data_IF_564331729017
#
_entry.id   IF_564331729017
#
_cell.length_a   1.000
_cell.length_b   1.000
_cell.length_c   1.000
_cell.angle_alpha   90.00
_cell.angle_beta   90.00
_cell.angle_gamma   90.00
#
_symmetry.space_group_name_H-M   'P 1'
#
loop_
_entity.id
_entity.type
_entity.pdbx_description
1 polymer ?
#
# COMPACT_ATOMS: atom_id res chain seq x y z
N UNK A 1 -11.89 15.33 -2.20
CA UNK A 1 -10.39 16.28 -2.15
C UNK A 1 -9.75 16.19 -0.65
N UNK A 2 -8.33 15.87 -0.60
CA UNK A 2 -7.54 16.08 1.06
C UNK A 2 -6.05 16.24 0.70
N UNK A 3 -5.54 16.81 1.90
CA UNK A 3 -4.09 16.40 2.17
C UNK A 3 -3.43 15.26 1.88
N UNK A 4 -2.54 15.59 0.60
CA UNK A 4 -1.99 14.45 0.33
C UNK A 4 -0.25 14.77 0.35
N UNK A 5 0.83 14.21 1.21
CA UNK A 5 2.00 14.89 1.41
C UNK A 5 2.15 16.32 1.49
N UNK A 6 1.24 17.17 2.20
CA UNK A 6 1.06 18.61 2.35
C UNK A 6 0.53 19.43 1.53
N UNK A 7 -0.33 18.73 0.43
CA UNK A 7 -0.47 19.13 -0.74
C UNK A 7 -2.14 18.57 -0.77
N UNK A 8 -2.81 19.61 -1.64
CA UNK A 8 -4.23 19.18 -1.83
C UNK A 8 -4.57 18.77 -3.16
N UNK A 9 -5.35 17.44 -2.77
CA UNK A 9 -5.13 16.56 -3.93
C UNK A 9 -7.04 15.98 -4.17
N UNK A 10 -7.50 15.63 -5.62
CA UNK A 10 -8.80 15.48 -5.70
C UNK A 10 -9.00 13.58 -6.28
N UNK A 11 -8.56 12.85 -5.70
CA UNK A 11 -9.30 11.45 -6.43
C UNK A 11 -10.70 11.50 -6.74
N UNK A 12 -10.96 10.62 -7.92
CA UNK A 12 -12.16 10.04 -7.89
C UNK A 12 -12.55 9.51 -7.23
N UNK A 13 -13.71 8.18 -7.05
CA UNK A 13 -14.64 6.96 -6.15
C UNK A 13 -14.98 6.36 -7.19
N UNK A 14 -14.32 5.06 -7.32
CA UNK A 14 -14.97 3.68 -8.16
C UNK A 14 -15.85 3.21 -7.05
N UNK A 15 -17.07 2.20 -8.02
CA UNK A 15 -17.68 1.23 -6.90
C UNK A 15 -17.41 0.01 -7.13
N UNK A 16 -17.25 -1.20 -6.84
CA UNK A 16 -16.67 -2.13 -6.71
C UNK A 16 -16.83 -3.35 -5.71
N UNK A 17 -17.97 -4.31 -6.00
CA UNK A 17 -17.86 -5.48 -4.18
C UNK A 17 -18.95 -4.45 -3.29
N UNK A 18 -19.98 -3.65 -3.71
CA UNK A 18 -20.86 -2.96 -3.15
C UNK A 18 -19.63 -1.64 -1.92
N UNK A 19 -18.30 -1.35 -2.35
CA UNK A 19 -17.72 -0.71 -1.41
C UNK A 19 -17.50 0.09 -2.55
N UNK A 20 -16.70 1.50 -1.95
CA UNK A 20 -16.30 2.61 -2.05
C UNK A 20 -14.63 2.39 -2.36
N UNK A 21 -13.89 2.62 -3.65
CA UNK A 21 -12.90 2.89 -3.51
C UNK A 21 -12.22 4.11 -4.25
N UNK A 22 -11.01 4.25 -4.02
CA UNK A 22 -10.64 5.47 -4.05
C UNK A 22 -10.06 4.82 -6.07
N UNK A 23 -10.51 6.21 -6.75
CA UNK A 23 -10.15 5.41 -8.32
C UNK A 23 -8.46 5.76 -8.93
N UNK A 24 -7.61 5.28 -7.81
CA UNK A 24 -6.32 5.51 -8.34
C UNK A 24 -5.45 5.35 -6.74
N UNK A 25 -4.08 5.21 -7.26
CA UNK A 25 -3.34 4.70 -5.58
C UNK A 25 -2.82 6.04 -5.20
N UNK A 26 -1.79 6.11 -3.92
CA UNK A 26 -2.11 7.15 -2.98
C UNK A 26 -0.87 7.30 -3.77
N UNK A 27 -0.52 9.05 -4.12
CA UNK A 27 0.56 9.47 -4.88
C UNK A 27 0.94 8.94 -6.05
N UNK A 28 -0.68 8.42 -6.58
CA UNK A 28 -0.56 8.37 -8.21
C UNK A 28 -1.00 9.78 -8.97
N UNK A 29 -0.66 10.08 -10.30
CA UNK A 29 -0.98 10.79 -10.52
C UNK A 29 -2.39 11.07 -11.47
N UNK A 30 -2.65 9.52 -11.99
CA UNK A 30 -3.96 9.56 -12.99
C UNK A 30 -4.51 8.04 -12.59
N UNK A 31 -5.60 7.50 -13.12
CA UNK A 31 -5.94 6.57 -13.47
C UNK A 31 -4.82 5.41 -14.43
N UNK A 32 -5.10 4.27 -13.80
CA UNK A 32 -4.05 3.40 -14.85
C UNK A 32 -5.00 3.02 -15.99
N UNK A 33 -4.07 3.59 -17.19
CA UNK A 33 -4.41 3.49 -18.59
C UNK A 33 -4.33 1.88 -18.91
N UNK A 34 -2.94 0.89 -18.19
CA UNK A 34 -2.46 0.19 -18.05
C UNK A 34 -1.70 -0.41 -16.95
N UNK A 35 -1.65 -2.22 -16.88
CA UNK A 35 -1.32 -3.04 -15.89
C UNK A 35 0.06 -2.05 -15.51
N UNK A 36 0.98 -1.62 -16.32
CA UNK A 36 2.18 -1.13 -16.62
C UNK A 36 2.11 0.01 -16.26
N UNK A 37 1.02 1.08 -15.75
CA UNK A 37 1.14 2.67 -16.26
C UNK A 37 1.78 3.04 -15.00
N UNK A 38 3.01 3.69 -15.25
CA UNK A 38 4.18 4.40 -14.54
C UNK A 38 3.56 5.54 -13.62
N UNK A 39 2.22 6.23 -14.85
CA UNK A 39 2.07 7.01 -13.85
C UNK A 39 0.97 6.69 -12.64
N UNK A 40 0.01 5.57 -12.70
CA UNK A 40 -0.47 5.15 -11.32
C UNK A 40 -0.49 4.57 -10.49
N UNK A 41 1.14 4.09 -10.21
CA UNK A 41 1.70 3.01 -9.36
C UNK A 41 1.68 4.01 -8.07
N UNK A 42 1.52 4.90 -8.36
CA UNK A 42 1.36 5.46 -6.46
C UNK A 42 2.70 5.09 -5.67
N UNK A 43 2.71 5.18 -4.46
CA UNK A 43 3.95 5.86 -3.69
C UNK A 43 3.72 4.43 -3.11
N UNK A 44 5.30 3.53 -1.58
CA UNK A 44 4.88 2.97 -1.99
C UNK A 44 5.77 2.85 -0.36
N UNK A 45 4.51 2.42 0.71
CA UNK A 45 4.20 2.83 2.19
C UNK A 45 4.66 1.52 2.89
N UNK A 46 5.30 1.59 4.04
CA UNK A 46 5.75 0.73 5.09
C UNK A 46 4.38 0.56 5.83
N UNK A 47 4.10 -0.62 6.42
CA UNK A 47 3.01 -0.55 6.95
C UNK A 47 2.79 0.08 8.20
N UNK A 48 1.26 0.68 8.42
CA UNK A 48 1.78 1.76 9.62
C UNK A 48 1.88 2.68 9.56
N UNK A 49 2.99 3.55 8.56
CA UNK A 49 3.29 4.87 8.33
C UNK A 49 1.92 6.00 7.75
N UNK A 50 2.65 6.66 7.91
CA UNK A 50 1.62 8.19 7.75
C UNK A 50 2.25 8.98 6.39
N UNK A 51 1.79 9.55 5.64
CA UNK A 51 2.33 10.14 4.40
C UNK A 51 3.83 10.59 4.51
N UNK A 52 4.27 10.41 5.60
CA UNK A 52 5.10 11.48 5.83
C UNK A 52 6.43 11.59 5.27
N UNK A 53 6.06 10.93 4.02
CA UNK A 53 7.53 11.26 2.42
C UNK A 53 8.38 10.16 2.16
N UNK A 54 8.30 9.20 3.21
CA UNK A 54 9.18 8.06 3.31
C UNK A 54 8.57 7.02 2.07
N UNK A 55 7.23 7.09 1.34
CA UNK A 55 6.38 6.26 0.70
C UNK A 55 7.02 6.80 -0.74
N UNK A 56 7.27 8.22 -1.03
CA UNK A 56 7.94 8.30 -1.89
C UNK A 56 9.13 7.37 -2.55
N UNK A 57 8.93 6.99 -3.99
CA UNK A 57 9.69 5.91 -4.47
C UNK A 57 11.17 5.85 -4.11
N UNK A 58 11.59 7.25 -4.47
CA UNK A 58 12.96 7.65 -4.02
C UNK A 58 13.38 8.55 -2.87
N UNK A 59 12.59 8.42 -1.60
CA UNK A 59 12.69 9.25 -0.75
C UNK A 59 13.99 8.68 -0.23
N UNK A 60 14.92 9.44 0.87
CA UNK A 60 16.26 9.05 1.45
C UNK A 60 15.95 7.67 2.42
N UNK A 61 17.00 7.33 3.18
CA UNK A 61 17.01 5.85 3.40
C UNK A 61 17.56 5.77 4.58
N UNK A 62 17.28 5.35 5.32
CA UNK A 62 18.15 5.18 7.20
C UNK A 62 17.98 3.99 7.46
N UNK A 63 18.59 3.31 8.33
CA UNK A 63 18.61 1.89 9.19
C UNK A 63 18.30 1.48 10.91
N UNK A 64 18.24 3.31 11.17
CA UNK A 64 17.57 3.81 12.44
C UNK A 64 16.51 3.45 12.28
N UNK A 65 16.01 2.66 13.62
CA UNK A 65 14.72 1.87 13.78
C UNK A 65 13.65 3.47 14.63
N UNK A 66 12.58 3.54 14.12
CA UNK A 66 11.51 4.75 15.48
C UNK A 66 11.52 3.60 16.39
N UNK A 67 10.99 4.34 17.56
CA UNK A 67 10.68 3.79 18.86
C UNK A 67 9.63 4.19 19.05
N UNK A 68 8.97 5.27 18.41
CA UNK A 68 7.72 5.95 18.24
C UNK A 68 6.90 5.36 16.95
N UNK A 69 5.44 5.82 16.54
CA UNK A 69 4.61 5.68 16.21
C UNK A 69 4.88 6.71 15.06
N UNK A 70 5.59 7.70 15.08
CA UNK A 70 6.33 9.44 14.43
C UNK A 70 7.65 9.35 14.23
N UNK A 71 8.28 8.50 13.27
CA UNK A 71 9.73 9.11 13.25
C UNK A 71 10.62 10.36 13.01
N UNK A 72 9.76 11.14 12.63
CA UNK A 72 10.05 12.62 12.83
C UNK A 72 11.03 12.89 11.46
N UNK A 73 10.98 11.59 10.45
CA UNK A 73 11.94 12.40 9.20
C UNK A 73 11.47 11.68 8.15
N UNK A 74 11.44 12.15 6.69
CA UNK A 74 11.08 11.22 5.51
C UNK A 74 11.41 10.18 5.07
N UNK A 75 12.76 9.50 5.96
CA UNK A 75 13.48 7.99 5.20
C UNK A 75 13.06 6.76 5.42
N UNK A 76 13.22 6.07 4.29
CA UNK A 76 12.75 4.51 3.89
C UNK A 76 13.33 3.86 5.03
N UNK A 77 12.57 3.29 6.12
CA UNK A 77 13.54 2.44 7.23
C UNK A 77 13.78 1.47 6.07
N UNK A 78 15.35 0.59 6.48
CA UNK A 78 15.54 -0.50 6.18
C UNK A 78 16.54 -1.30 6.87
N UNK A 79 17.23 -2.50 6.43
CA UNK A 79 18.46 -2.78 6.84
C UNK A 79 18.03 -4.26 8.12
N UNK A 80 17.10 -4.74 8.13
CA UNK A 80 16.60 -4.84 9.91
C UNK A 80 16.19 -6.48 9.13
N UNK A 81 16.18 -7.32 9.90
CA UNK A 81 15.77 -8.73 9.83
C UNK A 81 14.23 -8.87 11.45
N UNK A 82 14.65 -9.54 12.44
CA UNK A 82 13.41 -9.01 13.16
C UNK A 82 13.42 -7.99 14.05
N UNK A 83 12.14 -7.04 14.01
CA UNK A 83 10.95 -7.57 13.72
C UNK A 83 10.57 -7.56 12.68
N UNK A 84 11.37 -7.53 11.74
CA UNK A 84 10.92 -7.17 9.95
C UNK A 84 9.59 -5.30 9.91
N UNK A 85 9.74 -4.75 10.93
CA UNK A 85 9.04 -3.12 10.87
C UNK A 85 9.99 -2.05 11.12
N UNK A 86 9.44 -0.96 10.77
CA UNK A 86 10.41 -0.31 10.73
C UNK A 86 10.52 0.84 11.87
N UNK A 87 9.46 -0.35 13.07
CA UNK A 87 9.81 0.49 14.42
C UNK A 87 9.97 -0.72 15.31
N UNK A 88 10.46 -0.48 16.63
CA UNK A 88 10.49 -1.34 17.24
C UNK A 88 10.37 -0.67 19.20
N UNK A 89 9.36 -1.06 19.88
CA UNK A 89 8.92 -2.45 19.70
C UNK A 89 7.64 -2.70 18.26
N UNK A 90 7.33 -3.76 17.40
CA UNK A 90 6.45 -3.63 16.73
C UNK A 90 4.73 -2.91 17.49
N UNK A 91 3.71 -2.35 16.67
CA UNK A 91 2.32 -1.72 17.23
C UNK A 91 1.48 -2.22 16.22
N UNK A 92 0.49 -3.26 16.64
CA UNK A 92 -0.50 -3.64 15.81
C UNK A 92 -1.94 -2.85 15.93
N UNK A 93 -1.75 -1.52 16.17
CA UNK A 93 -2.88 -0.33 16.43
C UNK A 93 -2.80 0.56 15.21
N UNK A 94 -1.88 0.60 14.73
CA UNK A 94 -1.61 1.23 13.23
C UNK A 94 -2.90 1.06 12.30
N UNK A 95 -3.37 1.77 11.28
CA UNK A 95 -4.06 1.84 10.52
C UNK A 95 -5.54 0.95 10.84
N UNK A 96 -5.66 1.30 12.09
CA UNK A 96 -6.76 0.12 12.08
C UNK A 96 -7.97 1.11 11.98
N UNK A 97 -8.75 1.16 10.99
CA UNK A 97 -10.19 1.85 10.75
C UNK A 97 -9.93 2.89 10.19
N UNK A 98 -11.14 3.67 10.42
CA UNK A 98 -11.16 5.03 9.73
C UNK A 98 -10.36 6.79 10.84
N UNK A 99 -10.36 5.92 11.56
CA UNK A 99 -10.16 6.66 13.12
C UNK A 99 -8.26 6.14 13.13
N UNK A 100 -8.17 5.00 12.81
CA UNK A 100 -6.56 4.34 12.63
C UNK A 100 -5.60 5.30 13.00
N UNK A 101 -4.71 5.00 13.85
CA UNK A 101 -3.27 6.03 13.94
C UNK A 101 -2.58 5.51 12.81
N UNK A 102 -1.79 6.70 12.13
CA UNK A 102 -1.18 6.51 11.17
C UNK A 102 -1.81 6.66 9.66
N UNK A 103 -3.09 6.19 9.53
CA UNK A 103 -4.21 6.66 8.36
C UNK A 103 -3.68 7.42 7.65
N UNK A 104 -2.96 7.19 6.55
CA UNK A 104 -2.57 8.34 5.34
C UNK A 104 -3.97 8.32 4.41
N UNK A 105 -5.20 7.83 4.66
CA UNK A 105 -6.33 7.72 3.48
C UNK A 105 -7.41 9.32 4.11
N UNK A 106 -7.71 9.79 3.24
CA UNK A 106 -8.89 10.53 4.06
C UNK A 106 -9.37 10.75 5.32
N UNK A 107 -10.49 11.59 5.78
CA UNK A 107 -11.20 11.49 6.31
C UNK A 107 -12.23 10.82 6.02
N UNK A 108 -13.05 9.71 6.39
CA UNK A 108 -13.81 8.58 5.92
C UNK A 108 -13.45 7.40 5.49
N UNK A 109 -12.45 7.44 5.35
CA UNK A 109 -11.48 6.34 4.27
C UNK A 109 -10.52 5.72 5.45
N UNK A 110 -9.94 4.64 4.47
CA UNK A 110 -8.85 3.61 4.94
C UNK A 110 -8.44 2.45 4.54
N UNK A 111 -7.18 2.27 4.74
CA UNK A 111 -6.99 1.08 4.18
C UNK A 111 -7.40 -0.03 4.15
N UNK A 112 -7.46 -0.88 3.29
CA UNK A 112 -8.74 -1.83 2.86
C UNK A 112 -8.27 -3.16 4.19
N UNK A 113 -9.07 -3.95 4.64
CA UNK A 113 -8.95 -5.21 4.97
C UNK A 113 -8.36 -6.26 4.07
N UNK A 114 -7.82 -7.67 4.30
CA UNK A 114 -7.65 -8.74 4.34
C UNK A 114 -9.00 -9.14 3.60
N UNK A 115 -10.30 -9.52 3.84
CA UNK A 115 -11.76 -9.60 3.36
C UNK A 115 -11.67 -8.91 2.34
N UNK A 116 -11.60 -7.58 2.31
CA UNK A 116 -11.93 -6.65 1.42
C UNK A 116 -10.85 -7.16 0.09
N UNK A 117 -9.84 -7.16 0.55
CA UNK A 117 -9.36 -7.08 -0.90
C UNK A 117 -9.36 -8.66 -1.66
N UNK A 118 -9.57 -9.66 -0.60
CA UNK A 118 -9.77 -10.98 -1.36
C UNK A 118 -11.07 -11.27 -1.81
N UNK A 119 -12.01 -10.27 -1.34
CA UNK A 119 -13.64 -9.77 -2.20
C UNK A 119 -13.41 -9.29 -3.49
N UNK A 120 -12.68 -8.65 -3.60
CA UNK A 120 -12.40 -7.69 -5.08
C UNK A 120 -11.82 -8.81 -5.71
N UNK A 121 -10.37 -9.36 -4.83
CA UNK A 121 -10.32 -10.36 -5.69
C UNK A 121 -10.26 -11.54 -6.69
N UNK A 122 -11.36 -11.97 -5.40
CA UNK A 122 -11.92 -12.95 -6.47
C UNK A 122 -13.24 -13.08 -7.45
N UNK A 123 -13.47 -11.62 -7.51
CA UNK A 123 -14.46 -11.06 -8.53
C UNK A 123 -13.72 -11.14 -9.78
N UNK A 124 -12.55 -10.74 -10.19
CA UNK A 124 -11.86 -10.43 -11.81
C UNK A 124 -11.86 -11.88 -12.50
N UNK A 125 -12.05 -11.27 -13.65
CA UNK A 125 -12.31 -12.03 -14.77
C UNK A 125 -10.89 -13.19 -14.67
N UNK A 126 -9.82 -12.90 -14.26
CA UNK A 126 -8.61 -13.87 -14.62
C UNK A 126 -7.90 -13.65 -12.56
N UNK A 127 -7.38 -14.42 -12.34
CA UNK A 127 -6.65 -14.95 -11.19
C UNK A 127 -5.31 -14.19 -11.30
N UNK A 128 -5.05 -13.02 -12.00
CA UNK A 128 -3.56 -12.70 -12.46
C UNK A 128 -4.03 -10.97 -12.50
N UNK A 129 -2.81 -10.50 -12.76
CA UNK A 129 -2.85 -9.00 -13.35
C UNK A 129 -3.70 -8.58 -14.46
N UNK A 130 -3.69 -9.49 -15.09
CA UNK A 130 -4.80 -9.02 -16.52
C UNK A 130 -6.23 -8.72 -15.85
N UNK A 131 -6.68 -9.64 -15.19
CA UNK A 131 -8.17 -9.68 -14.51
C UNK A 131 -8.03 -8.14 -13.44
N UNK A 132 -6.89 -8.43 -12.73
CA UNK A 132 -6.75 -6.77 -11.40
C UNK A 132 -6.26 -5.47 -12.28
N UNK A 133 -6.21 -5.43 -13.63
CA UNK A 133 -6.03 -4.17 -14.68
C UNK A 133 -7.61 -4.18 -15.19
N UNK A 134 -8.07 -5.25 -15.37
CA UNK A 134 -9.57 -5.24 -15.78
C UNK A 134 -10.48 -5.21 -15.04
N UNK A 135 -10.39 -5.39 -13.81
CA UNK A 135 -11.37 -5.22 -12.57
C UNK A 135 -11.93 -3.42 -12.68
N UNK A 136 -12.89 -2.79 -12.15
CA UNK A 136 -13.13 -1.48 -12.27
C UNK A 136 -11.96 -0.92 -10.92
N UNK A 137 -11.26 -1.56 -10.72
CA UNK A 137 -10.00 -1.02 -9.38
C UNK A 137 -8.70 -0.21 -10.45
N UNK A 138 -8.85 -1.12 -11.54
CA UNK A 138 -7.67 -1.38 -12.51
C UNK A 138 -6.07 -1.02 -11.99
N UNK A 139 -6.06 -2.18 -11.37
CA UNK A 139 -5.18 -2.48 -10.17
C UNK A 139 -3.38 -2.39 -11.30
N UNK A 140 -2.61 -1.56 -10.91
CA UNK A 140 -1.15 -1.77 -11.41
C UNK A 140 0.18 -2.63 -10.87
N UNK A 141 1.00 -3.18 -11.54
CA UNK A 141 2.09 -3.89 -10.73
C UNK A 141 3.23 -2.99 -11.01
N UNK A 142 2.95 -2.14 -9.95
CA UNK A 142 4.02 -1.22 -9.25
C UNK A 142 5.39 -1.20 -8.85
N UNK A 143 5.27 -2.74 -8.37
CA UNK A 143 6.99 -3.28 -7.92
C UNK A 143 6.94 -2.94 -6.24
N UNK A 144 7.20 -2.81 -5.58
CA UNK A 144 7.47 -2.53 -4.20
C UNK A 144 9.22 -2.48 -3.62
N UNK A 145 9.53 -1.69 -2.59
CA UNK A 145 10.90 -1.19 -2.24
C UNK A 145 11.20 -2.20 -0.74
N UNK A 146 12.00 -2.64 -1.12
CA UNK A 146 12.58 -3.93 -0.34
C UNK A 146 13.13 -3.64 0.53
N UNK A 147 13.01 -4.03 2.24
CA UNK A 147 13.35 -3.89 3.48
C UNK A 147 14.21 -3.82 3.72
N UNK A 148 15.42 -5.03 3.18
CA UNK A 148 16.98 -5.36 3.72
C UNK A 148 17.71 -4.15 2.81
N UNK A 149 17.60 -4.02 1.40
CA UNK A 149 18.09 -3.30 1.04
C UNK A 149 18.26 -1.74 0.29
N UNK A 150 16.83 -1.52 0.79
CA UNK A 150 15.85 -0.33 0.15
C UNK A 150 15.91 -0.46 -1.24
N UNK A 151 16.09 -1.52 -2.38
CA UNK A 151 16.20 -1.11 -3.80
C UNK A 151 14.22 -1.74 -4.11
N UNK A 152 14.41 -0.67 -5.26
CA UNK A 152 12.69 -1.12 -5.98
C UNK A 152 13.04 -2.69 -7.04
N UNK A 153 12.11 -3.66 -6.28
CA UNK A 153 12.23 -4.45 -7.19
C UNK A 153 11.01 -5.01 -7.63
N UNK A 154 10.96 -5.47 -8.70
CA UNK A 154 9.24 -6.05 -9.15
C UNK A 154 8.65 -5.30 -10.26
N UNK A 155 8.81 -3.89 -10.47
CA UNK A 155 8.03 -2.92 -11.02
C UNK A 155 7.69 -3.52 -12.25
N UNK A 156 6.91 -3.33 -12.78
CA UNK A 156 6.11 -3.73 -14.09
C UNK A 156 5.68 -5.43 -14.30
N UNK A 157 6.01 -6.05 -12.88
CA UNK A 157 5.95 -7.33 -13.17
C UNK A 157 5.22 -7.90 -11.90
N UNK A 158 4.76 -7.26 -11.06
CA UNK A 158 4.48 -7.50 -9.64
C UNK A 158 3.54 -6.47 -9.11
N UNK A 159 2.15 -6.44 -9.02
CA UNK A 159 1.41 -5.51 -8.30
C UNK A 159 1.52 -6.34 -6.66
N UNK A 160 1.97 -5.33 -5.37
CA UNK A 160 2.11 -5.31 -4.08
C UNK A 160 1.26 -4.19 -3.26
N UNK A 161 -0.08 -4.51 -3.03
CA UNK A 161 -0.69 -3.74 -1.77
C UNK A 161 -1.13 -3.77 -0.55
N UNK A 162 -0.89 -3.19 0.29
CA UNK A 162 -1.26 -2.96 1.66
C UNK A 162 -2.38 -3.64 2.00
N UNK A 163 -2.77 -4.05 3.08
CA UNK A 163 -3.55 -4.17 4.05
C UNK A 163 -3.52 -3.53 5.64
N UNK A 164 -4.57 -3.48 6.15
CA UNK A 164 -4.59 -3.25 7.47
C UNK A 164 -4.97 -4.64 8.41
N UNK A 165 -4.52 -5.24 8.06
CA UNK A 165 -4.76 -6.73 8.53
C UNK A 165 -3.77 -7.28 8.71
N UNK A 166 -2.76 -7.17 10.05
CA UNK A 166 -1.96 -8.12 11.23
C UNK A 166 -2.25 -9.67 10.70
N UNK A 167 -0.49 -9.63 10.72
CA UNK A 167 -0.56 -11.22 10.58
C UNK A 167 0.70 -11.60 11.51
N UNK A 168 0.83 -11.84 13.02
CA UNK A 168 2.41 -11.77 13.73
C UNK A 168 2.85 -10.72 13.26
N UNK A 169 3.90 -10.77 13.32
CA UNK A 169 4.91 -10.10 13.03
C UNK A 169 5.03 -9.70 11.89
N UNK A 170 3.96 -10.08 11.04
CA UNK A 170 3.68 -9.25 9.17
C UNK A 170 2.80 -8.61 9.12
N UNK A 171 2.34 -8.31 8.01
CA UNK A 171 0.93 -8.03 7.66
C UNK A 171 0.52 -8.69 6.38
N UNK A 172 -0.84 -8.47 6.45
CA UNK A 172 -1.23 -9.46 5.46
C UNK A 172 -1.28 -8.21 4.08
N UNK A 173 -1.26 -8.74 2.84
CA UNK A 173 -0.91 -7.98 1.61
C UNK A 173 -1.56 -8.91 0.35
N UNK A 174 -2.05 -8.33 -0.73
CA UNK A 174 -2.39 -8.70 -1.82
C UNK A 174 -1.59 -8.33 -2.67
N UNK A 175 -1.18 -9.85 -3.33
CA UNK A 175 0.16 -9.73 -4.27
C UNK A 175 -0.58 -10.37 -5.46
N UNK A 176 0.08 -10.15 -6.64
CA UNK A 176 -0.46 -10.76 -8.15
C UNK A 176 0.75 -10.08 -9.38
N UNK A 177 0.66 -11.19 -9.92
CA UNK A 177 1.51 -11.10 -11.17
C UNK A 177 1.00 -11.84 -12.60
N UNK A 178 1.43 -12.67 -13.39
CA UNK A 178 1.23 -12.93 -14.61
C UNK A 178 0.06 -14.20 -14.72
N UNK A 179 0.38 -14.92 -13.40
CA UNK A 179 0.24 -16.44 -13.40
C UNK A 179 -0.91 -16.44 -12.13
N UNK A 180 -0.95 -15.57 -10.90
CA UNK A 180 -1.69 -15.64 -9.74
C UNK A 180 -1.50 -14.34 -9.19
N UNK A 181 -2.96 -14.25 -8.34
CA UNK A 181 -2.76 -13.49 -7.40
C UNK A 181 -3.46 -14.34 -6.40
N UNK A 182 -2.71 -13.47 -4.62
CA UNK A 182 -3.35 -14.00 -3.71
C UNK A 182 -3.29 -13.13 -2.20
N UNK A 183 -3.91 -13.62 -1.41
CA UNK A 183 -3.23 -12.70 -0.15
C UNK A 183 -2.35 -13.46 0.71
N UNK A 184 -1.30 -12.54 0.86
CA UNK A 184 -0.03 -13.19 1.37
C UNK A 184 0.66 -12.36 2.86
N UNK A 185 1.77 -13.23 3.51
CA UNK A 185 2.24 -12.47 4.60
C UNK A 185 3.23 -11.86 3.86
N UNK A 186 3.55 -10.58 4.31
CA UNK A 186 4.72 -9.66 3.87
C UNK A 186 5.67 -8.92 5.50
N UNK A 187 6.69 -8.13 5.41
CA UNK A 187 7.08 -7.80 6.25
C UNK A 187 6.65 -6.18 6.45
N UNK A 188 6.34 -5.95 7.32
CA UNK A 188 5.88 -4.41 8.13
C UNK A 188 6.84 -3.81 6.93
N UNK A 189 8.12 -3.12 7.64
CA UNK A 189 9.09 -3.00 6.86
C UNK A 189 8.91 -2.58 5.37
N UNK A 190 8.68 -3.45 4.42
CA UNK A 190 8.82 -3.31 2.72
C UNK A 190 7.45 -2.24 2.35
N UNK A 191 8.37 -1.38 1.39
CA UNK A 191 7.15 -0.59 0.69
C UNK A 191 6.48 -1.04 -0.28
N UNK A 192 4.99 -1.02 -0.29
CA UNK A 192 3.56 -1.56 -1.45
C UNK A 192 2.83 -0.33 -0.94
N UNK A 193 2.35 -0.55 -2.43
CA UNK A 193 1.13 0.51 -3.00
C UNK A 193 -0.16 0.54 -2.01
N UNK A 194 -0.82 1.77 -1.83
CA UNK A 194 -1.56 1.69 -0.87
C UNK A 194 -3.20 2.40 -1.74
N UNK A 195 -4.01 1.70 -1.83
CA UNK A 195 -5.45 2.26 -2.14
C UNK A 195 -6.59 2.02 -1.15
N UNK A 196 -7.41 3.65 -0.91
CA UNK A 196 -8.11 3.20 -0.08
C UNK A 196 -9.41 2.73 -0.22
N UNK A 197 -10.15 2.50 0.88
CA UNK A 197 -11.85 2.13 0.39
C UNK A 197 -12.75 3.30 1.53
N UNK A 198 -13.85 3.53 1.77
CA UNK A 198 -14.39 4.00 2.63
C UNK A 198 -15.31 2.89 3.38
N UNK A 199 -15.25 3.69 4.48
CA UNK A 199 -16.58 2.89 5.26
C UNK A 199 -17.89 4.32 5.45
#
# INVERSE_FOLDING_TARGET
TFIYKGSSVTYGIVESQSECWMDRNLGASRKATAYNDSLAYGDLFQWGRLDDGHQTRYSGITTTLSNTDLPGHSNFIYGMGTPFDWRSPQNDNLWQGVSGTNNPCPSGWRIPTEIEWETERLSWSSNDYNGAFASLLKLTVGGRREHRFALHEFVDVFGYYRSSTVSGMYARTLSFNDNLAYMGNRSRAVGFSVRCIKD
#
